data_IF_227742958934
#
_entry.id   IF_227742958934
#
_cell.length_a   1.000
_cell.length_b   1.000
_cell.length_c   1.000
_cell.angle_alpha   90.00
_cell.angle_beta   90.00
_cell.angle_gamma   90.00
#
_symmetry.space_group_name_H-M   'P 1'
#
loop_
_entity.id
_entity.type
_entity.pdbx_description
1 polymer ?
#
# COMPACT_ATOMS: atom_id res chain seq x y z
N UNK A 1 23.98 -16.81 -7.19
CA UNK A 1 22.84 -16.28 -7.50
C UNK A 1 22.76 -15.32 -6.29
N UNK A 2 22.06 -13.94 -6.66
CA UNK A 2 22.14 -13.25 -5.13
C UNK A 2 20.80 -13.08 -4.52
N UNK A 3 20.17 -14.10 -3.53
CA UNK A 3 19.30 -13.80 -3.03
C UNK A 3 18.79 -12.34 -2.48
N UNK A 4 18.43 -11.35 -3.28
CA UNK A 4 17.73 -10.65 -2.95
C UNK A 4 16.80 -10.21 -2.05
N UNK A 5 16.18 -11.08 -0.82
CA UNK A 5 15.03 -11.58 -0.43
C UNK A 5 14.41 -9.98 0.31
N UNK A 6 14.07 -9.70 -0.41
CA UNK A 6 13.88 -8.22 0.78
C UNK A 6 12.43 -8.38 1.31
N UNK A 7 12.35 -7.81 2.88
CA UNK A 7 11.78 -7.51 3.42
C UNK A 7 10.99 -6.68 3.56
N UNK A 8 8.77 -6.98 3.48
CA UNK A 8 7.96 -6.24 3.17
C UNK A 8 8.26 -4.95 3.79
N UNK A 9 7.70 -4.06 2.81
CA UNK A 9 7.99 -2.26 3.03
C UNK A 9 7.27 -2.05 4.38
N UNK A 10 5.91 -2.79 4.20
CA UNK A 10 5.03 -2.55 5.08
C UNK A 10 5.07 -2.57 6.52
N UNK A 11 4.73 -1.38 7.50
CA UNK A 11 5.44 -0.94 8.68
C UNK A 11 5.18 -2.19 9.70
N UNK A 12 5.92 -2.33 10.56
CA UNK A 12 5.88 -4.17 11.26
C UNK A 12 5.54 -5.25 10.73
N UNK A 13 6.05 -5.56 9.52
CA UNK A 13 6.12 -6.63 8.58
C UNK A 13 7.36 -6.78 8.73
N UNK A 14 7.39 -7.78 8.98
CA UNK A 14 9.14 -8.98 8.54
C UNK A 14 8.87 -9.78 8.22
N UNK A 15 7.89 -10.07 7.18
CA UNK A 15 7.64 -11.13 6.24
C UNK A 15 8.56 -10.81 5.29
N UNK A 16 8.64 -12.33 4.31
CA UNK A 16 9.34 -11.84 2.85
C UNK A 16 8.68 -10.90 1.82
N UNK A 17 9.63 -10.33 1.42
CA UNK A 17 8.36 -9.62 0.10
C UNK A 17 8.45 -10.49 -1.23
N UNK A 18 7.26 -10.48 -1.81
CA UNK A 18 7.02 -11.55 -2.65
C UNK A 18 6.43 -10.58 -4.50
N UNK A 19 6.24 -9.20 -4.08
CA UNK A 19 5.10 -8.34 -5.17
C UNK A 19 5.82 -7.01 -5.34
N UNK A 20 6.52 -6.03 -5.79
CA UNK A 20 6.67 -5.28 -6.23
C UNK A 20 5.16 -4.31 -7.38
N UNK A 21 5.62 -3.38 -6.61
CA UNK A 21 4.38 -2.25 -6.86
C UNK A 21 4.93 -1.10 -6.66
N UNK A 22 4.63 -0.54 -8.16
CA UNK A 22 4.73 1.11 -8.65
C UNK A 22 3.18 2.05 -8.00
N UNK A 23 3.90 2.38 -7.18
CA UNK A 23 2.76 3.52 -6.54
C UNK A 23 3.05 5.03 -6.33
N UNK A 24 3.06 6.04 -7.21
CA UNK A 24 2.95 7.00 -7.71
C UNK A 24 4.63 7.37 -8.04
N UNK A 25 4.72 6.65 -9.04
CA UNK A 25 6.41 6.72 -9.14
C UNK A 25 7.80 5.75 -8.58
N UNK A 26 7.10 5.33 -6.91
CA UNK A 26 7.61 5.07 -6.23
C UNK A 26 7.05 3.04 -6.23
N UNK A 27 8.11 2.63 -6.31
CA UNK A 27 8.46 0.97 -6.12
C UNK A 27 8.27 0.89 -4.36
N UNK A 28 7.54 -0.38 -3.97
CA UNK A 28 7.13 -0.95 -2.63
C UNK A 28 7.81 -2.11 -3.19
N UNK A 29 8.13 -3.01 -1.99
CA UNK A 29 8.25 -4.39 -1.78
C UNK A 29 7.00 -4.60 -1.06
N UNK A 30 6.24 -5.71 -1.49
CA UNK A 30 5.66 -6.08 -0.22
C UNK A 30 5.33 -7.45 -0.34
N UNK A 31 4.67 -8.15 1.32
CA UNK A 31 4.61 -10.03 0.88
C UNK A 31 2.62 -9.71 0.54
N UNK A 32 2.72 -11.08 0.28
CA UNK A 32 1.43 -11.44 -0.44
C UNK A 32 0.14 -10.73 0.08
N UNK A 33 0.11 -10.58 1.92
CA UNK A 33 -0.53 -10.50 2.34
C UNK A 33 -0.99 -9.17 2.45
N UNK A 34 -0.10 -8.34 2.43
CA UNK A 34 0.16 -6.98 2.85
C UNK A 34 -0.33 -6.16 1.23
N UNK A 35 -0.64 -6.67 0.11
CA UNK A 35 -0.74 -6.63 -0.86
C UNK A 35 -1.78 -6.70 -0.79
N UNK A 36 -2.26 -8.08 -0.98
CA UNK A 36 -3.83 -8.35 -0.71
C UNK A 36 -4.65 -7.21 -0.22
N UNK A 37 -4.23 -6.82 0.95
CA UNK A 37 -4.81 -6.05 2.40
C UNK A 37 -4.82 -4.27 1.57
N UNK A 38 -4.08 -3.78 0.65
CA UNK A 38 -3.65 -2.67 0.02
C UNK A 38 -4.78 -2.93 -1.68
N UNK A 39 -4.80 -3.72 -2.22
CA UNK A 39 -5.71 -4.14 -2.77
C UNK A 39 -7.40 -3.74 -2.81
N UNK A 40 -7.23 -4.79 -1.66
CA UNK A 40 -9.19 -4.86 -0.71
C UNK A 40 -9.40 -3.38 -0.67
N UNK A 41 -8.57 -2.74 0.45
CA UNK A 41 -8.84 -1.38 0.85
C UNK A 41 -9.25 -0.41 -0.36
N UNK A 42 -8.21 -0.43 -1.71
CA UNK A 42 -8.35 0.05 -2.42
C UNK A 42 -10.18 -0.37 -3.17
N UNK A 43 -10.17 -1.32 -3.37
CA UNK A 43 -11.64 -1.46 -4.08
C UNK A 43 -12.73 -1.34 -2.84
N UNK A 44 -12.24 -1.31 -1.62
CA UNK A 44 -13.85 -0.98 -1.00
C UNK A 44 -13.69 0.25 -1.02
N UNK A 45 -12.71 1.37 -1.50
CA UNK A 45 -12.78 2.82 -1.72
C UNK A 45 -13.32 3.25 -3.08
N UNK A 46 -13.24 2.32 -4.06
CA UNK A 46 -13.80 1.79 -5.88
C UNK A 46 -15.09 2.27 -5.42
N UNK A 47 -15.85 0.75 -4.50
CA UNK A 47 -17.14 0.88 -4.50
C UNK A 47 -17.64 2.06 -4.12
N UNK A 48 -17.00 2.63 -2.77
CA UNK A 48 -17.83 3.51 -2.28
C UNK A 48 -17.98 4.76 -2.91
N UNK A 49 -17.08 5.11 -3.83
CA UNK A 49 -16.64 6.76 -4.39
C UNK A 49 -16.90 6.25 -5.95
N UNK A 50 -17.32 5.03 -6.68
CA UNK A 50 -17.23 4.71 -8.29
C UNK A 50 -16.04 4.69 -8.66
N UNK A 51 -14.61 5.55 -8.41
CA UNK A 51 -13.78 5.45 -8.62
C UNK A 51 -12.23 5.71 -7.45
N UNK A 52 -11.56 4.68 -7.68
CA UNK A 52 -10.40 5.33 -6.85
C UNK A 52 -9.01 5.80 -7.84
N UNK A 53 -8.37 6.64 -7.50
CA UNK A 53 -7.34 7.49 -7.83
C UNK A 53 -5.92 7.21 -6.94
N UNK A 54 -4.85 6.50 -7.30
CA UNK A 54 -3.59 6.48 -7.06
C UNK A 54 -3.23 7.36 -6.02
N UNK A 55 -3.63 9.03 -5.96
CA UNK A 55 -2.98 9.98 -5.25
C UNK A 55 -4.20 10.15 -4.34
N UNK A 56 -5.09 9.13 -3.61
CA UNK A 56 -6.08 9.26 -3.26
C UNK A 56 -4.79 8.61 -1.91
N UNK A 57 -4.09 8.06 -2.04
CA UNK A 57 -2.73 6.93 -1.35
C UNK A 57 -2.11 7.83 -1.12
N UNK A 58 -1.68 7.71 0.19
CA UNK A 58 -0.78 8.63 1.06
C UNK A 58 0.23 7.23 1.62
N UNK A 59 1.70 7.70 0.68
CA UNK A 59 2.78 6.68 1.05
C UNK A 59 3.95 7.64 2.48
N UNK A 60 3.60 7.12 3.45
CA UNK A 60 4.55 7.62 4.44
C UNK A 60 5.39 6.69 4.79
N UNK A 61 6.84 7.55 4.73
CA UNK A 61 8.11 6.79 5.07
C UNK A 61 7.97 6.56 6.76
N UNK A 62 8.06 4.80 7.28
CA UNK A 62 8.30 4.11 8.31
C UNK A 62 9.79 4.39 8.18
N UNK A 63 9.99 4.03 9.74
CA UNK A 63 11.41 4.26 10.04
C UNK A 63 12.17 2.74 9.52
N UNK A 64 13.22 2.79 8.81
CA UNK A 64 13.96 1.38 8.54
C UNK A 64 13.56 0.73 7.14
N UNK A 65 13.63 1.73 6.02
CA UNK A 65 12.92 1.41 5.29
C UNK A 65 11.13 1.45 4.43
N UNK A 66 10.36 0.93 5.86
CA UNK A 66 9.43 0.69 5.88
C UNK A 66 8.13 1.96 5.52
N UNK A 67 7.37 1.63 5.35
CA UNK A 67 6.04 2.30 5.05
C UNK A 67 4.74 2.11 5.26
N UNK A 68 4.36 3.31 5.94
CA UNK A 68 2.78 3.44 6.24
C UNK A 68 1.98 3.87 5.15
N UNK A 69 0.85 3.30 4.38
CA UNK A 69 0.03 3.26 3.28
C UNK A 69 -1.32 3.44 4.72
N UNK A 70 -1.69 4.84 4.35
CA UNK A 70 -2.96 5.54 4.28
C UNK A 70 -3.71 6.13 3.57
N UNK A 71 -4.93 5.50 3.57
CA UNK A 71 -5.67 5.81 2.05
C UNK A 71 -6.53 6.93 2.46
N UNK A 72 -6.19 8.47 2.62
CA UNK A 72 -7.00 9.35 2.57
C UNK A 72 -8.82 8.96 1.85
N UNK A 73 -9.65 9.26 3.90
CA UNK A 73 -10.97 8.92 3.80
C UNK A 73 -11.32 10.49 3.25
N UNK A 74 -11.57 11.08 2.32
CA UNK A 74 -12.69 12.18 2.38
C UNK A 74 -14.18 11.94 2.90
N UNK A 75 -14.32 12.02 3.70
CA UNK A 75 -15.94 12.22 4.60
C UNK A 75 -16.47 12.40 3.67
N UNK A 76 -17.61 12.00 3.01
CA UNK A 76 -18.59 12.45 2.38
C UNK A 76 -19.15 12.85 3.20
N UNK A 77 -19.21 14.24 2.87
CA UNK A 77 -20.35 14.72 3.60
C UNK A 77 -21.87 14.29 2.98
N UNK A 78 -22.75 13.69 4.03
CA UNK A 78 -24.27 13.30 3.79
C UNK A 78 -24.64 14.68 3.66
N UNK A 79 -25.00 15.02 2.63
CA UNK A 79 -25.96 16.33 2.38
C UNK A 79 -27.07 15.74 2.11
#
# INVERSE_FOLDING_TARGET
MSDNTHLCMWEGCEKVSEVIVDLQGRQLVLCRGHFSQLVRRMARVAETRGSVSLGSLKIEKAGEGKVKLLIRRRRLKHG
#
